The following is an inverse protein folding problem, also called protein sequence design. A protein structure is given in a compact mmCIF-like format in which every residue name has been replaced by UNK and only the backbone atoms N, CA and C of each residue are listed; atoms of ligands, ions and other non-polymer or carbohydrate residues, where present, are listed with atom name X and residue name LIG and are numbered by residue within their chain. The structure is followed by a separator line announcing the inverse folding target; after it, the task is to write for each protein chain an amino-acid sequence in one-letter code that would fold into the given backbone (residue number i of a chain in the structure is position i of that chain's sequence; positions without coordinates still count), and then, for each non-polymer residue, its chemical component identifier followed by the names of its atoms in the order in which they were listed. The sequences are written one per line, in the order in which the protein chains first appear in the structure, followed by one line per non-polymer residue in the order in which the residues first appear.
data_IF_274857604667
#
_entry.id   IF_274857604667
#
_cell.length_a   1.000
_cell.length_b   1.000
_cell.length_c   1.000
_cell.angle_alpha   90.00
_cell.angle_beta   90.00
_cell.angle_gamma   90.00
#
_symmetry.space_group_name_H-M   'P 1'
#
loop_
_entity.id
_entity.type
_entity.pdbx_description
1 polymer ?
#
# COMPACT_ATOMS: atom_id res chain seq x y z
N UNK A 1 -34.43 -28.60 20.66
CA UNK A 1 -33.46 -29.68 19.82
C UNK A 1 -31.93 -29.02 20.30
N UNK A 2 -31.70 -29.56 21.00
CA UNK A 2 -30.42 -28.96 22.38
C UNK A 2 -29.09 -28.35 21.49
N UNK A 3 -29.11 -26.83 21.94
CA UNK A 3 -28.18 -26.28 21.92
C UNK A 3 -27.23 -26.25 23.07
N UNK A 4 -26.33 -27.50 22.32
CA UNK A 4 -25.07 -27.42 23.15
C UNK A 4 -23.93 -26.61 22.20
N UNK A 5 -23.41 -25.41 22.67
CA UNK A 5 -22.28 -24.91 22.66
C UNK A 5 -21.18 -25.85 23.22
N UNK A 6 -20.37 -26.36 22.30
CA UNK A 6 -19.75 -27.13 21.95
C UNK A 6 -18.61 -26.64 23.02
N UNK A 7 -18.14 -26.73 24.46
CA UNK A 7 -17.33 -26.59 25.31
C UNK A 7 -16.10 -26.64 24.76
N UNK A 8 -15.41 -25.15 24.62
CA UNK A 8 -14.18 -24.91 23.77
C UNK A 8 -12.61 -25.62 24.93
N UNK A 9 -12.41 -26.54 24.72
CA UNK A 9 -10.93 -27.24 25.14
C UNK A 9 -10.06 -26.12 25.98
N UNK A 10 -9.89 -26.21 27.25
CA UNK A 10 -9.03 -25.63 27.87
C UNK A 10 -7.58 -25.93 27.96
N UNK A 11 -6.46 -25.21 28.72
CA UNK A 11 -4.98 -25.81 28.77
C UNK A 11 -5.42 -26.76 30.18
N UNK A 12 -6.31 -26.61 31.26
CA UNK A 12 -6.40 -27.15 32.06
C UNK A 12 -7.10 -28.94 31.38
N UNK A 13 -8.11 -29.36 30.43
CA UNK A 13 -7.86 -30.13 29.63
C UNK A 13 -6.66 -31.05 28.86
N UNK A 14 -6.13 -30.27 28.35
CA UNK A 14 -4.61 -30.43 28.10
C UNK A 14 -3.90 -31.26 29.55
N UNK A 15 -4.20 -30.47 30.16
CA UNK A 15 -2.57 -31.07 31.44
C UNK A 15 -3.28 -32.06 32.11
N UNK A 16 -4.77 -32.17 32.42
CA UNK A 16 -5.73 -33.92 32.53
C UNK A 16 -4.94 -34.68 31.27
N UNK A 17 -5.16 -34.67 30.35
CA UNK A 17 -4.98 -35.30 29.82
C UNK A 17 -2.95 -36.17 29.45
N UNK A 18 -2.10 -35.15 29.32
CA UNK A 18 -1.24 -35.33 29.64
C UNK A 18 -0.29 -35.43 31.01
N UNK A 19 -1.17 -35.61 31.53
CA UNK A 19 -0.64 -35.74 33.25
C UNK A 19 0.23 -35.03 33.69
N UNK A 20 0.12 -33.51 33.20
CA UNK A 20 1.17 -32.88 33.97
C UNK A 20 0.24 -31.43 34.59
N UNK A 21 0.84 -30.42 35.00
CA UNK A 21 0.22 -28.80 35.36
C UNK A 21 -0.21 -28.17 34.09
N UNK A 22 -1.14 -27.03 34.48
CA UNK A 22 -1.38 -26.39 33.41
C UNK A 22 -0.03 -24.95 33.23
N UNK A 23 1.19 -25.09 33.88
CA UNK A 23 1.87 -24.03 33.76
C UNK A 23 2.83 -25.21 32.92
N UNK A 24 3.04 -26.59 33.11
CA UNK A 24 4.26 -27.42 32.07
C UNK A 24 3.51 -27.07 31.00
N UNK A 25 1.83 -27.16 30.62
CA UNK A 25 1.66 -26.72 28.77
C UNK A 25 1.71 -25.39 28.24
N UNK A 26 1.51 -25.25 29.32
CA UNK A 26 1.97 -23.33 28.99
C UNK A 26 3.34 -22.78 28.42
N UNK A 27 4.61 -23.65 29.31
CA UNK A 27 5.80 -23.55 28.97
C UNK A 27 5.86 -24.82 27.76
N UNK A 28 5.82 -25.54 27.04
CA UNK A 28 5.42 -26.14 26.07
C UNK A 28 4.94 -25.42 24.94
N UNK A 29 4.08 -24.78 25.14
CA UNK A 29 3.22 -23.91 24.39
C UNK A 29 3.79 -22.53 23.59
N UNK A 30 4.58 -22.12 24.87
CA UNK A 30 4.78 -20.43 24.95
C UNK A 30 6.32 -20.15 25.28
N UNK A 31 6.86 -21.39 24.76
CA UNK A 31 8.62 -22.08 25.28
C UNK A 31 8.78 -21.08 26.80
N UNK A 32 8.07 -21.04 27.49
CA UNK A 32 8.45 -20.53 28.72
C UNK A 32 9.54 -20.55 29.61
N UNK A 33 9.99 -19.95 30.89
CA UNK A 33 11.31 -19.19 31.12
C UNK A 33 12.03 -20.80 31.79
N UNK A 34 11.48 -22.04 32.04
CA UNK A 34 11.81 -22.79 32.68
C UNK A 34 11.83 -24.30 31.26
N UNK A 35 13.02 -25.03 31.18
CA UNK A 35 13.02 -26.50 30.38
C UNK A 35 12.20 -27.08 30.84
N UNK A 36 11.50 -27.93 30.26
CA UNK A 36 10.26 -29.28 29.99
C UNK A 36 11.00 -30.17 29.25
N UNK A 37 11.13 -31.30 30.38
CA UNK A 37 11.99 -32.31 29.77
C UNK A 37 11.61 -33.11 28.78
N UNK A 38 12.14 -33.65 28.01
CA UNK A 38 11.68 -34.02 26.22
C UNK A 38 10.27 -34.91 26.41
N UNK A 39 10.82 -35.64 27.34
CA UNK A 39 9.70 -36.92 27.09
C UNK A 39 8.22 -36.23 27.95
N UNK A 40 8.24 -35.28 29.00
CA UNK A 40 7.18 -34.52 28.99
C UNK A 40 6.57 -33.59 28.17
N UNK A 41 7.02 -32.98 27.52
CA UNK A 41 7.20 -32.21 25.92
C UNK A 41 6.02 -33.07 24.84
N UNK A 42 6.69 -34.08 25.07
CA UNK A 42 5.63 -35.38 23.82
C UNK A 42 4.94 -35.68 24.10
N UNK A 43 4.56 -35.73 25.63
CA UNK A 43 3.31 -35.94 26.15
C UNK A 43 1.78 -34.51 26.03
N UNK A 44 2.80 -33.56 25.96
CA UNK A 44 1.85 -32.04 25.85
C UNK A 44 1.43 -32.08 24.48
N UNK A 45 2.00 -32.35 23.55
CA UNK A 45 2.08 -32.12 22.88
C UNK A 45 1.17 -33.26 21.96
N UNK A 46 1.13 -34.52 22.01
CA UNK A 46 0.31 -35.68 21.88
C UNK A 46 -1.48 -35.45 22.41
N UNK A 47 -0.95 -34.75 23.77
CA UNK A 47 -2.27 -34.16 24.39
C UNK A 47 -3.11 -32.97 23.90
N UNK A 48 -2.28 -31.81 23.16
CA UNK A 48 -3.27 -31.01 22.12
C UNK A 48 -3.28 -31.63 21.21
N UNK A 49 -2.87 -32.61 20.82
CA UNK A 49 -3.47 -33.51 19.44
C UNK A 49 -5.00 -33.82 19.54
N UNK A 50 -4.84 -34.80 20.72
CA UNK A 50 -5.94 -35.48 21.14
C UNK A 50 -6.91 -34.86 21.11
N UNK A 51 -6.81 -33.82 22.21
CA UNK A 51 -8.16 -33.06 22.51
C UNK A 51 -8.56 -31.88 21.49
N UNK A 52 -7.46 -31.70 20.45
CA UNK A 52 -7.96 -30.39 18.89
C UNK A 52 -8.03 -29.37 19.95
N UNK A 53 -6.93 -29.08 21.11
CA UNK A 53 -6.72 -28.04 22.12
C UNK A 53 -5.99 -26.62 20.95
N UNK A 54 -6.45 -25.89 20.76
CA UNK A 54 -5.72 -24.34 20.13
C UNK A 54 -5.58 -23.10 21.38
N UNK A 55 -4.36 -22.84 21.33
CA UNK A 55 -3.96 -21.47 21.81
C UNK A 55 -5.22 -20.27 21.97
N UNK A 56 -5.55 -19.69 23.26
CA UNK A 56 -6.05 -18.49 22.65
C UNK A 56 -5.16 -17.63 22.52
N UNK A 57 -5.34 -16.76 21.41
CA UNK A 57 -4.73 -15.81 21.40
C UNK A 57 -5.00 -14.56 21.89
N UNK A 58 -6.21 -14.12 22.39
CA UNK A 58 -6.40 -13.34 23.66
C UNK A 58 -5.63 -13.39 24.70
N UNK A 59 -5.99 -14.33 25.27
CA UNK A 59 -5.54 -14.83 26.60
C UNK A 59 -3.91 -14.83 26.30
N UNK A 60 -2.98 -14.69 25.24
CA UNK A 60 -1.78 -14.13 24.62
C UNK A 60 -1.42 -13.65 25.09
N UNK A 61 -1.89 -12.49 24.09
CA UNK A 61 -2.30 -11.03 24.04
C UNK A 61 -2.25 -9.99 24.94
N UNK A 62 -3.01 -10.90 26.06
CA UNK A 62 -3.31 -10.14 27.47
C UNK A 62 -1.90 -10.32 28.35
N UNK A 63 -1.34 -11.54 28.25
CA UNK A 63 -0.22 -11.68 28.84
C UNK A 63 0.98 -11.14 28.43
N UNK A 64 1.27 -11.03 26.95
CA UNK A 64 2.24 -10.54 26.55
C UNK A 64 2.08 -9.10 26.30
N UNK A 65 0.88 -8.60 26.69
CA UNK A 65 0.86 -7.28 26.08
C UNK A 65 0.78 -7.22 24.51
N UNK A 66 0.64 -7.81 23.76
CA UNK A 66 1.15 -7.87 22.37
C UNK A 66 0.09 -8.75 21.78
N UNK A 67 -0.58 -7.99 20.50
CA UNK A 67 -1.80 -8.85 19.36
C UNK A 67 -0.47 -9.75 18.39
N UNK A 68 0.63 -9.57 18.28
CA UNK A 68 1.57 -10.16 16.94
C UNK A 68 0.69 -9.39 15.78
N UNK A 69 0.16 -8.55 15.85
CA UNK A 69 -0.77 -7.96 14.38
C UNK A 69 -0.54 -6.61 14.33
N UNK A 70 -0.07 -5.93 13.17
CA UNK A 70 0.18 -4.71 12.94
C UNK A 70 -1.50 -4.59 11.72
N UNK A 71 -1.71 -3.44 11.69
CA UNK A 71 -2.95 -2.58 10.53
C UNK A 71 -2.17 -2.06 9.67
N UNK A 72 -2.78 -2.78 8.14
CA UNK A 72 -2.78 -1.61 7.43
C UNK A 72 -4.17 -1.28 6.98
N UNK A 73 -4.09 0.17 6.85
CA UNK A 73 -5.35 0.71 6.26
C UNK A 73 -4.80 1.71 4.98
N UNK A 74 -5.40 1.29 3.24
CA UNK A 74 -5.19 1.78 2.28
C UNK A 74 -6.47 2.47 1.75
N UNK A 75 -6.14 3.26 0.81
CA UNK A 75 -7.43 3.81 0.04
C UNK A 75 -8.24 3.30 -0.86
N UNK A 76 -7.93 2.26 -1.60
CA UNK A 76 -8.58 1.40 -2.48
C UNK A 76 -7.60 0.28 -2.81
N UNK A 77 -7.74 -1.01 -2.49
CA UNK A 77 -7.36 -2.11 -2.68
C UNK A 77 -7.39 -2.55 -4.50
N UNK A 78 -8.44 -1.87 -4.87
CA UNK A 78 -8.94 -2.18 -6.27
C UNK A 78 -7.44 -1.77 -6.98
N UNK A 79 -7.14 -0.72 -6.60
CA UNK A 79 -5.91 -0.56 -7.29
C UNK A 79 -4.51 -1.20 -7.06
N UNK A 80 -4.08 -1.69 -8.25
CA UNK A 80 -3.25 -3.09 -8.02
C UNK A 80 -1.76 -2.63 -7.44
N UNK A 81 -1.37 -1.18 -7.38
CA UNK A 81 -0.53 -0.62 -6.35
C UNK A 81 -0.41 -1.15 -5.23
N UNK A 82 -1.69 -0.73 -4.35
CA UNK A 82 -1.73 -1.04 -3.30
C UNK A 82 -2.08 -2.38 -2.53
N UNK A 83 -2.67 -3.08 -3.79
CA UNK A 83 -2.60 -4.83 -3.46
C UNK A 83 -0.67 -5.28 -3.79
N UNK A 84 -0.43 -4.65 -4.80
CA UNK A 84 1.20 -5.06 -4.58
C UNK A 84 2.28 -4.79 -3.62
N UNK A 85 2.32 -3.70 -2.95
CA UNK A 85 2.63 -3.32 -1.75
C UNK A 85 2.09 -3.81 -0.55
N UNK A 86 0.76 -4.11 -0.17
CA UNK A 86 -0.28 -4.63 0.78
C UNK A 86 0.41 -6.54 1.01
N UNK A 87 0.90 -6.79 -0.22
CA UNK A 87 1.45 -8.53 -0.64
C UNK A 87 3.19 -8.19 0.39
N UNK A 88 3.80 -7.08 -0.34
CA UNK A 88 5.22 -7.03 0.07
C UNK A 88 5.01 -6.77 1.73
N UNK A 89 4.22 -6.05 2.35
CA UNK A 89 4.15 -5.91 3.68
C UNK A 89 3.78 -6.88 4.09
N UNK A 90 2.77 -7.80 3.95
CA UNK A 90 2.30 -8.95 4.50
C UNK A 90 3.70 -10.07 4.57
N UNK A 91 4.32 -10.66 3.59
CA UNK A 91 5.70 -11.40 3.99
C UNK A 91 6.19 -10.59 4.38
N UNK A 92 6.58 -9.70 4.57
CA UNK A 92 7.63 -8.89 5.27
C UNK A 92 7.06 -8.99 7.12
N UNK A 93 5.87 -8.70 7.45
CA UNK A 93 5.46 -9.17 8.45
C UNK A 93 5.33 -10.58 8.86
N UNK A 94 5.20 -11.51 8.26
CA UNK A 94 5.04 -12.57 8.04
C UNK A 94 6.13 -13.13 8.92
N UNK A 95 7.12 -12.83 7.98
CA UNK A 95 8.40 -12.91 8.27
C UNK A 95 9.07 -13.32 9.74
N UNK A 96 8.48 -11.83 10.35
CA UNK A 96 9.00 -11.16 11.43
C UNK A 96 7.72 -12.05 12.19
N UNK A 97 6.82 -13.06 12.47
CA UNK A 97 6.41 -13.96 12.88
C UNK A 97 5.20 -12.77 13.58
N UNK A 98 4.24 -11.66 12.51
CA UNK A 98 3.52 -10.96 12.78
C UNK A 98 2.38 -11.42 11.81
N UNK A 99 0.81 -10.66 12.01
CA UNK A 99 -0.22 -10.85 10.82
C UNK A 99 -0.58 -9.19 10.50
N UNK A 100 -0.80 -9.21 9.58
CA UNK A 100 -1.37 -7.88 9.08
C UNK A 100 -3.14 -7.83 8.98
N UNK A 101 -3.35 -6.99 9.46
CA UNK A 101 -4.65 -7.00 9.46
C UNK A 101 -5.16 -5.56 7.66
N UNK A 102 -5.46 -6.25 6.68
CA UNK A 102 -5.74 -5.02 6.31
C UNK A 102 -7.46 -4.52 6.29
N UNK A 103 -7.42 -2.94 5.89
CA UNK A 103 -8.53 -2.34 5.69
C UNK A 103 -8.59 -1.49 4.52
N UNK A 104 -9.26 -1.32 3.61
CA UNK A 104 -9.66 -1.43 2.36
C UNK A 104 -10.49 0.38 2.67
N UNK A 105 -10.05 1.65 2.68
CA UNK A 105 -11.39 2.53 2.97
C UNK A 105 -12.18 2.67 1.69
N UNK A 106 -11.70 2.27 0.58
CA UNK A 106 -12.89 2.29 -0.82
C UNK A 106 -13.03 3.91 -1.26
N UNK A 107 -11.81 4.92 -1.13
CA UNK A 107 -11.68 6.12 -1.24
C UNK A 107 -12.93 7.18 -0.38
N UNK A 108 -13.15 6.68 0.71
CA UNK A 108 -14.33 6.74 2.03
C UNK A 108 -13.67 7.68 3.11
N UNK A 109 -13.30 8.75 3.52
CA UNK A 109 -12.49 9.55 4.36
C UNK A 109 -13.40 8.67 6.34
N UNK A 110 -15.16 8.83 5.90
CA UNK A 110 -15.48 8.39 7.13
C UNK A 110 -15.41 6.67 7.34
N UNK A 111 -14.74 5.60 6.22
CA UNK A 111 -14.73 4.60 6.37
C UNK A 111 -13.10 4.46 6.42
N UNK A 112 -12.33 5.28 5.86
CA UNK A 112 -10.95 5.22 6.45
C UNK A 112 -10.95 5.51 7.95
N UNK A 113 -11.49 6.48 8.61
CA UNK A 113 -11.66 6.64 10.28
C UNK A 113 -11.87 5.74 11.30
N UNK A 114 -13.22 5.22 10.38
CA UNK A 114 -13.64 3.79 11.38
C UNK A 114 -12.84 2.74 11.39
N UNK A 115 -12.25 2.40 10.27
CA UNK A 115 -10.97 1.46 9.78
C UNK A 115 -9.76 1.18 10.72
N UNK A 116 -9.03 2.82 10.92
CA UNK A 116 -8.18 3.37 11.78
C UNK A 116 -8.84 2.91 13.51
N UNK A 117 -9.54 3.64 13.81
CA UNK A 117 -10.03 3.40 15.14
C UNK A 117 -10.41 1.96 15.97
N UNK A 118 -10.99 0.56 14.81
CA UNK A 118 -11.38 -0.09 14.96
C UNK A 118 -9.81 -0.73 14.96
N UNK A 119 -8.62 -0.48 14.48
CA UNK A 119 -7.40 -1.37 14.13
C UNK A 119 -6.74 -0.78 15.79
N UNK A 120 -6.98 0.25 16.32
CA UNK A 120 -6.63 0.71 17.45
C UNK A 120 -7.24 0.10 18.45
N UNK A 121 -8.74 0.16 18.10
CA UNK A 121 -9.60 -0.45 19.98
C UNK A 121 -9.07 -2.37 19.45
N UNK A 122 -8.42 -3.16 18.68
CA UNK A 122 -8.11 -4.28 18.66
C UNK A 122 -6.65 -4.25 19.01
N UNK A 123 -5.60 -3.19 19.35
CA UNK A 123 -4.49 -3.28 19.83
C UNK A 123 -3.63 -3.96 19.03
N UNK A 124 -3.66 -3.41 17.80
CA UNK A 124 -2.60 -3.58 17.06
C UNK A 124 -0.97 -3.11 17.65
N UNK A 125 -0.49 -3.95 17.27
CA UNK A 125 1.59 -3.76 17.97
C UNK A 125 1.94 -2.38 16.63
N UNK A 126 0.86 -2.28 15.60
CA UNK A 126 1.26 -1.08 14.96
C UNK A 126 0.92 -0.78 13.45
N UNK A 127 0.32 0.69 12.95
CA UNK A 127 -0.37 0.52 12.15
C UNK A 127 0.98 1.01 10.22
N UNK A 128 0.32 0.95 9.18
CA UNK A 128 0.91 1.19 8.48
C UNK A 128 -0.60 1.78 7.87
N UNK A 129 -0.61 3.08 7.34
CA UNK A 129 -1.23 3.64 6.34
C UNK A 129 -0.76 5.18 5.35
N UNK A 130 -1.95 5.36 4.53
CA UNK A 130 -1.29 5.78 3.36
C UNK A 130 -3.34 6.35 3.16
N UNK A 131 -3.03 7.84 3.65
CA UNK A 131 -4.39 8.59 3.90
C UNK A 131 -5.47 8.50 1.86
N UNK A 132 -6.32 8.34 2.32
CA UNK A 132 -7.46 8.94 0.74
C UNK A 132 -7.50 10.27 0.71
N UNK A 133 -7.35 11.19 1.41
CA UNK A 133 -6.80 12.19 1.14
C UNK A 133 -5.46 13.23 2.05
N UNK A 134 -5.44 14.89 1.85
CA UNK A 134 -4.66 15.99 2.35
C UNK A 134 -5.05 16.01 3.92
N UNK A 135 -5.50 15.47 4.39
CA UNK A 135 -5.58 15.35 5.97
C UNK A 135 -5.51 13.65 6.67
N UNK A 136 -4.51 13.56 6.87
CA UNK A 136 -4.50 12.25 7.38
C UNK A 136 -4.87 12.41 8.65
N UNK A 137 -5.82 10.90 9.52
CA UNK A 137 -5.98 11.03 11.13
C UNK A 137 -4.40 11.35 12.37
N UNK A 138 -3.45 11.79 12.21
CA UNK A 138 -2.13 12.15 12.41
C UNK A 138 -2.45 11.96 14.45
N UNK A 139 -3.95 12.61 14.98
CA UNK A 139 -3.75 13.07 15.53
C UNK A 139 -5.08 11.86 16.94
N UNK A 140 -5.47 10.84 15.65
CA UNK A 140 -6.41 10.10 16.38
C UNK A 140 -5.16 8.93 17.07
N UNK A 141 -4.25 8.56 15.69
CA UNK A 141 -3.40 7.49 15.90
C UNK A 141 -2.23 7.78 17.08
N UNK A 142 -1.95 8.67 17.02
CA UNK A 142 -0.77 9.67 18.45
C UNK A 142 -1.56 9.51 19.57
N UNK A 143 -2.27 10.02 19.53
CA UNK A 143 -3.63 9.48 20.68
C UNK A 143 -3.51 8.40 20.99
N UNK A 144 -3.72 6.85 20.48
CA UNK A 144 -3.54 5.92 20.68
C UNK A 144 -2.39 5.58 21.26
N UNK A 145 -1.35 5.90 21.30
CA UNK A 145 0.41 5.80 21.65
C UNK A 145 0.60 4.51 20.65
N UNK A 146 -0.01 3.81 19.34
CA UNK A 146 0.25 3.23 18.42
C UNK A 146 1.32 3.44 17.74
N UNK A 147 2.30 2.97 17.35
CA UNK A 147 3.43 2.75 16.35
C UNK A 147 3.03 3.13 15.18
N UNK A 148 3.02 4.02 13.93
CA UNK A 148 2.86 4.36 12.99
C UNK A 148 4.31 4.93 11.44
N UNK A 149 3.80 4.00 10.65
CA UNK A 149 4.23 4.39 9.30
C UNK A 149 3.31 4.73 8.26
N UNK A 150 3.61 6.44 8.28
CA UNK A 150 3.04 6.99 6.70
C UNK A 150 3.87 5.57 5.81
N UNK A 151 2.88 5.76 4.64
CA UNK A 151 3.21 5.69 3.48
C UNK A 151 2.58 6.73 2.47
N UNK A 152 3.40 6.97 1.58
CA UNK A 152 3.36 8.50 0.54
C UNK A 152 2.84 9.50 1.77
N UNK A 153 3.53 10.06 2.54
CA UNK A 153 3.40 11.17 3.37
C UNK A 153 2.95 12.39 2.97
N UNK A 154 2.36 13.16 3.80
CA UNK A 154 1.55 14.46 3.29
C UNK A 154 2.08 15.47 4.21
N UNK A 155 2.95 15.07 5.26
CA UNK A 155 3.20 16.32 6.19
C UNK A 155 4.20 16.12 6.59
N UNK A 156 5.50 16.37 6.58
CA UNK A 156 6.65 16.35 7.61
C UNK A 156 6.72 17.01 8.88
N UNK A 157 5.79 17.80 9.51
CA UNK A 157 5.58 18.13 10.82
C UNK A 157 4.57 17.15 11.35
N UNK A 158 4.09 15.88 10.69
CA UNK A 158 3.25 14.82 11.57
C UNK A 158 3.91 14.36 12.74
N UNK A 159 5.60 14.30 13.07
CA UNK A 159 5.74 13.68 14.14
C UNK A 159 5.28 11.86 14.21
N UNK A 160 4.78 11.22 12.96
CA UNK A 160 4.87 9.82 12.91
C UNK A 160 6.10 9.61 11.45
N UNK A 161 6.66 8.47 11.87
CA UNK A 161 7.44 7.86 10.65
C UNK A 161 6.66 7.75 9.24
N UNK A 162 7.78 7.82 8.14
CA UNK A 162 7.03 7.77 7.24
C UNK A 162 8.03 7.54 5.80
N UNK A 163 7.81 6.63 5.06
CA UNK A 163 8.01 6.37 3.92
C UNK A 163 7.41 6.82 1.99
N UNK A 164 8.31 7.38 1.48
CA UNK A 164 8.03 7.97 0.19
C UNK A 164 8.87 8.04 -0.65
N UNK A 165 8.30 8.30 -2.30
CA UNK A 165 9.12 8.44 -2.94
C UNK A 165 9.06 9.82 -3.43
N UNK A 166 9.70 10.71 -4.38
CA UNK A 166 9.81 12.05 -4.34
C UNK A 166 8.77 12.26 -5.91
N UNK A 167 7.76 12.39 -5.34
CA UNK A 167 6.81 12.22 -6.84
C UNK A 167 6.62 13.69 -7.52
N UNK A 168 7.40 14.42 -7.14
CA UNK A 168 7.45 15.48 -8.37
C UNK A 168 8.68 15.43 -8.94
N UNK A 169 9.83 14.93 -8.45
CA UNK A 169 11.11 14.89 -9.34
C UNK A 169 10.70 13.30 -10.20
N UNK A 170 9.95 12.39 -9.66
CA UNK A 170 9.48 11.77 -10.48
C UNK A 170 9.17 11.06 -11.86
N UNK A 171 7.39 12.78 -11.96
CA UNK A 171 6.56 13.24 -12.83
C UNK A 171 7.46 14.17 -13.65
N UNK A 172 8.68 14.65 -13.18
CA UNK A 172 9.58 15.95 -13.89
C UNK A 172 10.55 14.75 -14.81
N UNK A 173 10.97 13.45 -13.96
CA UNK A 173 11.75 12.63 -14.98
C UNK A 173 10.67 12.17 -16.26
N UNK A 174 9.98 11.61 -15.80
CA UNK A 174 8.77 10.86 -16.67
C UNK A 174 8.46 11.55 -17.80
N UNK A 175 8.18 13.07 -17.47
CA UNK A 175 7.90 14.18 -18.90
C UNK A 175 8.97 14.60 -19.47
N UNK A 176 10.44 14.94 -18.57
CA UNK A 176 11.64 14.93 -19.14
C UNK A 176 12.23 13.77 -20.40
N UNK A 177 11.61 12.40 -19.85
CA UNK A 177 11.79 11.58 -20.99
C UNK A 177 11.21 11.66 -22.37
N UNK A 178 9.95 11.82 -22.24
CA UNK A 178 9.01 12.41 -23.55
C UNK A 178 9.52 13.47 -24.20
N UNK A 179 9.83 14.56 -23.49
CA UNK A 179 10.50 15.96 -24.45
C UNK A 179 11.78 15.27 -24.64
N UNK A 180 13.18 14.58 -23.90
CA UNK A 180 14.18 13.86 -24.86
C UNK A 180 13.63 12.91 -26.46
N UNK A 181 13.08 12.61 -26.12
CA UNK A 181 12.23 11.64 -27.07
C UNK A 181 11.14 12.55 -28.32
N UNK A 182 11.65 13.94 -28.14
CA UNK A 182 11.06 14.80 -28.98
C UNK A 182 9.70 15.16 -29.20
N UNK A 183 9.17 14.78 -28.26
CA UNK A 183 7.36 14.82 -27.77
C UNK A 183 7.71 16.73 -27.39
N UNK A 184 7.02 17.56 -28.10
CA UNK A 184 7.27 18.83 -27.32
C UNK A 184 5.58 19.02 -26.97
N UNK A 185 4.35 18.18 -27.51
CA UNK A 185 2.92 18.84 -27.20
C UNK A 185 2.73 17.87 -26.43
N UNK A 186 2.72 17.44 -24.86
CA UNK A 186 3.11 16.80 -23.69
C UNK A 186 1.48 17.23 -23.13
N UNK A 187 0.81 16.76 -22.69
CA UNK A 187 -0.40 16.71 -21.91
C UNK A 187 -0.19 16.03 -20.23
N UNK A 188 -1.08 16.16 -19.72
CA UNK A 188 -1.09 14.97 -18.12
C UNK A 188 -2.62 14.61 -18.14
N UNK A 189 -2.96 13.71 -17.49
CA UNK A 189 -4.09 13.23 -16.86
C UNK A 189 -3.56 12.98 -15.55
N UNK A 190 -4.17 13.80 -14.61
CA UNK A 190 -4.09 14.00 -13.22
C UNK A 190 -5.26 13.52 -12.49
N UNK A 191 -4.92 12.98 -11.02
CA UNK A 191 -5.88 13.17 -10.34
C UNK A 191 -6.72 14.13 -9.44
N UNK A 192 -7.34 13.80 -8.53
CA UNK A 192 -8.04 14.91 -8.31
C UNK A 192 -7.01 15.65 -7.28
N UNK A 193 -7.20 17.24 -7.81
CA UNK A 193 -6.45 18.22 -6.93
C UNK A 193 -6.21 18.23 -5.71
N UNK A 194 -7.44 17.82 -4.65
CA UNK A 194 -7.43 17.85 -3.38
C UNK A 194 -6.55 17.28 -2.72
N UNK A 195 -5.90 16.36 -3.67
CA UNK A 195 -4.45 15.50 -3.10
C UNK A 195 -3.32 15.64 -3.18
N UNK A 196 -1.92 16.17 -2.21
CA UNK A 196 -0.57 16.25 -2.08
C UNK A 196 -0.32 15.48 -3.88
N UNK A 197 -0.14 14.34 -3.29
CA UNK A 197 0.80 13.56 -4.77
C UNK A 197 0.30 13.84 -6.38
N UNK A 198 -1.42 14.43 -6.29
CA UNK A 198 -1.07 14.97 -7.57
C UNK A 198 -0.82 16.71 -7.90
N UNK A 199 -0.86 17.01 -6.66
CA UNK A 199 -0.05 18.54 -6.63
C UNK A 199 1.32 18.57 -7.05
N UNK A 200 2.13 17.58 -6.74
CA UNK A 200 3.51 17.31 -6.41
C UNK A 200 3.84 16.72 -8.00
N UNK A 201 2.67 15.35 -8.61
CA UNK A 201 3.10 15.43 -10.27
C UNK A 201 2.83 16.31 -10.90
N UNK A 202 1.79 16.98 -10.78
CA UNK A 202 1.07 18.55 -11.51
C UNK A 202 2.58 19.40 -11.89
N UNK A 203 3.08 19.44 -10.70
CA UNK A 203 4.58 20.45 -10.66
C UNK A 203 5.58 20.02 -11.44
N UNK A 204 5.97 18.74 -10.62
CA UNK A 204 6.66 18.09 -11.59
C UNK A 204 6.62 18.03 -13.35
N UNK A 205 5.47 17.84 -14.07
CA UNK A 205 5.36 18.26 -14.91
C UNK A 205 5.12 19.13 -15.83
N UNK A 206 5.02 20.28 -14.98
CA UNK A 206 5.27 21.49 -15.60
C UNK A 206 6.63 21.85 -15.17
N UNK A 207 7.40 21.80 -13.98
CA UNK A 207 8.92 22.12 -14.21
C UNK A 207 9.38 21.61 -15.50
N UNK A 208 9.14 20.35 -15.64
CA UNK A 208 10.17 19.54 -16.90
C UNK A 208 9.73 20.61 -18.07
N UNK A 209 8.32 20.89 -18.58
CA UNK A 209 8.33 21.48 -19.54
C UNK A 209 8.82 23.11 -19.69
N UNK A 210 8.67 23.86 -18.22
CA UNK A 210 9.08 25.18 -18.18
C UNK A 210 10.55 25.30 -18.44
N UNK A 211 11.75 24.11 -18.40
CA UNK A 211 12.93 23.94 -18.17
C UNK A 211 13.38 23.48 -19.66
N UNK A 212 12.55 23.01 -20.57
CA UNK A 212 12.38 22.80 -22.13
C UNK A 212 12.33 24.37 -22.64
N UNK A 213 11.44 24.84 -21.94
CA UNK A 213 11.27 26.08 -22.52
C UNK A 213 9.46 26.20 -23.37
N UNK A 214 9.04 25.47 -22.80
CA UNK A 214 7.59 25.22 -23.01
C UNK A 214 6.58 25.73 -22.02
N UNK A 215 5.86 26.01 -22.56
CA UNK A 215 4.43 26.86 -21.64
C UNK A 215 3.83 25.86 -21.77
N UNK A 216 3.28 25.56 -20.04
CA UNK A 216 2.09 24.63 -19.87
C UNK A 216 0.95 24.93 -20.40
N UNK A 217 -0.29 24.10 -21.19
CA UNK A 217 -1.18 24.83 -21.64
C UNK A 217 -2.43 24.14 -20.76
N UNK A 218 -2.92 24.67 -20.59
CA UNK A 218 -4.25 23.93 -19.32
C UNK A 218 -5.51 23.25 -19.97
N UNK A 219 -5.65 23.92 -21.03
CA UNK A 219 -6.32 22.88 -21.87
C UNK A 219 -5.69 21.55 -21.83
N UNK A 220 -4.90 21.06 -22.27
CA UNK A 220 -3.46 19.58 -21.66
C UNK A 220 -4.01 19.21 -20.45
N UNK A 221 -4.40 19.88 -19.15
CA UNK A 221 -4.23 19.14 -17.97
C UNK A 221 -6.26 18.64 -17.44
N UNK A 222 -5.98 16.91 -18.17
CA UNK A 222 -7.00 16.58 -17.88
C UNK A 222 -7.59 15.25 -16.10
N UNK A 223 -8.51 16.36 -15.18
CA UNK A 223 -8.31 15.63 -13.81
C UNK A 223 -9.49 14.59 -14.60
N UNK A 224 -9.20 13.69 -13.32
CA UNK A 224 -10.01 12.34 -13.61
C UNK A 224 -9.88 11.83 -11.93
N UNK A 225 -10.57 10.94 -11.52
CA UNK A 225 -10.44 10.26 -10.98
C UNK A 225 -9.33 9.03 -11.39
N UNK A 226 -8.25 8.23 -10.05
CA UNK A 226 -6.80 7.31 -10.50
C UNK A 226 -7.66 5.97 -10.39
N UNK A 227 -8.87 6.07 -11.63
CA UNK A 227 -9.66 4.59 -12.25
C UNK A 227 -9.42 4.26 -13.53
N UNK A 228 -9.44 3.13 -13.86
CA UNK A 228 -9.65 2.87 -15.88
C UNK A 228 -10.84 3.54 -15.98
N UNK A 229 -11.75 3.84 -15.43
CA UNK A 229 -12.92 4.99 -16.26
C UNK A 229 -12.73 6.16 -16.01
N UNK A 230 -11.85 6.48 -15.22
CA UNK A 230 -11.58 8.03 -15.37
C UNK A 230 -10.74 8.17 -16.53
N UNK A 231 -9.78 7.72 -16.55
CA UNK A 231 -8.71 7.73 -17.93
C UNK A 231 -9.38 7.24 -18.86
N UNK A 232 -10.18 6.75 -19.14
CA UNK A 232 -11.03 6.01 -20.44
C UNK A 232 -11.85 7.38 -20.48
N UNK A 233 -12.48 7.93 -19.50
CA UNK A 233 -13.35 9.24 -19.91
C UNK A 233 -12.38 10.40 -20.46
N UNK A 234 -11.70 10.50 -19.67
CA UNK A 234 -10.13 11.77 -19.61
C UNK A 234 -10.03 11.74 -21.61
N UNK A 235 -9.78 10.73 -21.90
CA UNK A 235 -9.35 10.53 -23.12
C UNK A 235 -10.90 10.52 -24.17
N UNK A 236 -11.77 10.36 -23.71
CA UNK A 236 -12.93 10.47 -25.21
C UNK A 236 -12.96 11.86 -25.08
N UNK A 237 -12.41 13.05 -23.68
CA UNK A 237 -12.76 14.19 -23.74
C UNK A 237 -11.84 14.86 -24.97
N UNK A 238 -10.37 13.86 -24.82
CA UNK A 238 -8.99 14.73 -25.01
C UNK A 238 -9.04 14.87 -26.57
N UNK A 239 -10.28 13.16 -27.02
CA UNK A 239 -9.92 13.65 -28.74
C UNK A 239 -10.96 13.96 -29.27
N UNK A 240 -11.54 15.04 -28.30
CA UNK A 240 -12.75 15.62 -29.02
C UNK A 240 -11.76 17.07 -29.84
N UNK A 241 -10.60 17.13 -29.02
CA UNK A 241 -10.31 19.12 -28.75
C UNK A 241 -8.83 18.73 -29.67
N UNK A 242 -8.20 19.87 -29.38
CA UNK A 242 -6.69 19.79 -29.82
C UNK A 242 -5.77 18.81 -28.82
N UNK A 243 -5.58 17.57 -29.46
CA UNK A 243 -4.75 16.52 -28.54
C UNK A 243 -3.41 16.99 -28.72
N UNK A 244 -2.46 16.65 -27.43
CA UNK A 244 -1.34 16.36 -27.47
C UNK A 244 -0.89 15.39 -28.08
N UNK A 245 0.63 14.99 -28.37
CA UNK A 245 0.90 13.82 -29.10
C UNK A 245 1.59 13.01 -28.08
N UNK A 246 2.07 13.35 -26.73
CA UNK A 246 2.08 12.39 -25.93
C UNK A 246 1.53 13.14 -24.31
N UNK A 247 1.27 12.03 -23.49
CA UNK A 247 0.58 12.22 -22.51
C UNK A 247 1.59 11.43 -21.25
N UNK A 248 1.64 11.72 -20.33
CA UNK A 248 2.29 11.68 -18.80
C UNK A 248 0.70 11.58 -17.99
N UNK A 249 0.39 9.98 -17.53
CA UNK A 249 -0.98 9.77 -16.72
C UNK A 249 -0.33 9.46 -15.16
N UNK A 250 -0.68 10.40 -14.25
CA UNK A 250 -0.13 10.41 -12.99
C UNK A 250 -0.62 8.58 -12.36
N UNK A 251 -1.19 8.12 -12.87
CA UNK A 251 -1.64 6.71 -12.64
C UNK A 251 -1.67 5.91 -13.07
N UNK A 252 -1.32 4.48 -13.06
CA UNK A 252 -1.42 3.11 -14.00
C UNK A 252 -2.87 2.86 -14.43
N UNK A 253 -3.68 3.25 -13.41
CA UNK A 253 -5.25 2.74 -13.61
C UNK A 253 -5.58 3.93 -14.98
N UNK A 254 -5.34 4.90 -15.05
CA UNK A 254 -6.23 5.96 -15.87
C UNK A 254 -4.56 6.15 -17.26
N UNK A 255 -3.98 5.27 -17.72
CA UNK A 255 -3.20 5.03 -18.43
C UNK A 255 -4.04 3.43 -19.13
N UNK A 256 -4.40 2.64 -18.48
CA UNK A 256 -4.86 1.47 -18.70
C UNK A 256 -6.33 1.98 -19.54
N UNK A 257 -7.34 2.81 -18.78
CA UNK A 257 -8.55 3.40 -18.87
C UNK A 257 -8.22 4.37 -20.88
N UNK A 258 -7.04 5.13 -20.89
CA UNK A 258 -6.86 5.60 -22.25
C UNK A 258 -6.56 4.25 -22.98
N UNK A 259 -5.31 3.75 -22.98
CA UNK A 259 -5.55 2.53 -24.05
C UNK A 259 -6.25 2.06 -24.49
N UNK A 260 -7.63 1.74 -23.58
CA UNK A 260 -9.08 1.54 -24.16
C UNK A 260 -9.64 2.59 -25.17
N UNK A 261 -9.54 3.32 -24.39
CA UNK A 261 -10.28 4.74 -25.38
C UNK A 261 -9.69 5.12 -26.57
N UNK A 262 -7.99 4.90 -26.90
CA UNK A 262 -7.48 5.22 -27.80
C UNK A 262 -7.98 4.03 -28.87
N UNK A 263 -8.31 2.93 -28.44
CA UNK A 263 -8.26 1.93 -29.09
C UNK A 263 -9.73 1.82 -30.07
N UNK A 264 -10.99 2.40 -29.04
CA UNK A 264 -11.98 2.58 -29.86
C UNK A 264 -11.87 3.94 -30.71
N UNK A 265 -11.05 4.41 -30.68
CA UNK A 265 -11.32 5.72 -31.94
C UNK A 265 -10.15 5.17 -32.68
N UNK A 266 -9.53 3.88 -33.17
CA UNK A 266 -8.76 3.37 -33.98
C UNK A 266 -7.18 3.86 -33.61
N UNK A 267 -7.38 4.84 -32.61
CA UNK A 267 -5.96 5.53 -32.04
C UNK A 267 -4.71 4.48 -31.70
N UNK A 268 -3.95 4.89 -31.93
CA UNK A 268 -2.67 3.73 -30.80
C UNK A 268 -1.37 4.66 -30.63
N UNK A 269 -1.00 3.99 -29.77
CA UNK A 269 0.14 4.45 -28.60
C UNK A 269 1.31 3.42 -29.09
N UNK A 270 2.40 4.01 -29.28
CA UNK A 270 2.78 5.54 -29.51
C UNK A 270 2.57 6.38 -30.52
N UNK A 271 1.90 5.46 -31.94
CA UNK A 271 2.11 6.49 -33.14
C UNK A 271 1.12 7.27 -32.93
N UNK A 272 -0.01 7.47 -32.07
CA UNK A 272 -0.54 9.07 -32.55
C UNK A 272 -0.80 9.33 -30.89
N UNK A 273 -0.76 8.64 -29.97
CA UNK A 273 -0.33 9.20 -28.48
C UNK A 273 0.60 8.39 -27.96
N UNK A 274 1.95 9.06 -27.45
CA UNK A 274 2.81 8.40 -26.58
C UNK A 274 2.46 8.95 -25.05
N UNK A 275 2.89 7.34 -24.35
CA UNK A 275 1.94 7.28 -23.21
C UNK A 275 2.91 7.04 -22.02
N UNK A 276 3.43 7.12 -20.73
CA UNK A 276 4.01 7.20 -19.83
C UNK A 276 3.13 6.87 -18.29
N UNK A 277 3.28 6.28 -17.55
CA UNK A 277 2.63 6.26 -16.40
C UNK A 277 3.50 6.45 -14.89
N UNK A 278 2.41 6.32 -13.95
CA UNK A 278 3.05 6.16 -12.82
C UNK A 278 2.77 5.23 -11.82
N UNK A 279 3.22 4.42 -11.21
CA UNK A 279 3.23 2.99 -10.11
C UNK A 279 3.57 2.17 -10.97
N UNK A 280 3.60 1.89 -12.42
CA UNK A 280 3.92 0.64 -12.78
C UNK A 280 3.96 -0.83 -12.27
N UNK A 281 2.89 -1.18 -12.44
CA UNK A 281 3.21 -2.61 -11.98
C UNK A 281 3.43 -3.54 -12.67
N UNK A 282 3.00 -4.68 -12.42
CA UNK A 282 2.82 -6.05 -13.79
C UNK A 282 1.59 -5.41 -14.57
N UNK A 283 0.62 -4.75 -14.47
CA UNK A 283 -0.13 -4.55 -15.69
C UNK A 283 0.44 -3.67 -16.82
N UNK A 284 1.40 -3.10 -16.08
CA UNK A 284 1.70 -2.35 -16.97
C UNK A 284 2.80 -2.48 -18.55
N UNK A 285 3.81 -3.96 -18.22
CA UNK A 285 4.25 -5.09 -18.47
C UNK A 285 3.28 -5.56 -19.74
N UNK A 286 1.97 -6.35 -19.26
CA UNK A 286 1.19 -6.62 -19.84
C UNK A 286 0.21 -6.02 -20.99
N UNK A 287 0.03 -4.58 -20.67
CA UNK A 287 -0.72 -4.22 -21.26
C UNK A 287 -0.47 -4.22 -23.06
N UNK A 288 -1.27 -3.75 -24.04
CA UNK A 288 -1.11 -3.36 -25.78
C UNK A 288 -1.06 -2.13 -25.70
N UNK A 289 0.05 -1.62 -26.26
CA UNK A 289 1.90 -1.64 -26.13
C UNK A 289 1.92 -1.80 -24.14
N UNK A 290 2.97 -1.96 -23.96
CA UNK A 290 3.02 -2.96 -22.53
C UNK A 290 3.59 -0.82 -22.46
N UNK A 291 3.60 -0.96 -21.17
CA UNK A 291 3.21 1.10 -20.72
C UNK A 291 5.24 0.91 -20.33
N UNK A 292 5.53 2.28 -20.49
CA UNK A 292 6.52 2.84 -19.65
C UNK A 292 5.77 3.31 -18.24
N UNK A 293 6.96 3.47 -17.05
CA UNK A 293 5.88 3.62 -16.35
C UNK A 293 7.37 3.93 -15.03
N UNK A 294 6.95 5.50 -14.07
CA UNK A 294 7.50 5.10 -12.74
C UNK A 294 7.42 4.50 -12.16
N UNK A 295 8.26 3.60 -11.72
CA UNK A 295 7.77 2.39 -10.54
C UNK A 295 8.75 3.02 -9.13
N UNK A 296 7.82 2.64 -8.48
CA UNK A 296 8.72 2.89 -7.12
C UNK A 296 8.95 1.34 -6.28
N UNK A 297 10.06 1.28 -5.62
CA UNK A 297 10.68 0.48 -4.79
C UNK A 297 9.86 -0.39 -3.82
N UNK A 298 8.92 -1.09 -4.29
CA UNK A 298 7.54 -1.67 -3.13
C UNK A 298 8.57 -2.62 -2.26
N UNK A 299 9.65 -3.19 -2.50
CA UNK A 299 10.11 -4.93 -2.35
C UNK A 299 10.69 -3.51 -0.77
N UNK A 300 11.92 -2.89 -0.98
CA UNK A 300 12.03 -2.10 -0.48
C UNK A 300 11.50 -1.52 0.88
N UNK A 301 10.66 -0.48 0.30
CA UNK A 301 9.47 0.14 1.20
C UNK A 301 9.07 -0.61 1.78
N UNK A 302 8.54 -2.11 1.84
CA UNK A 302 7.82 -2.60 2.29
C UNK A 302 8.67 -3.11 3.73
N UNK A 303 10.05 -3.70 3.33
CA UNK A 303 11.08 -4.00 4.04
C UNK A 303 11.46 -2.70 5.64
N UNK A 304 11.52 -1.38 4.87
CA UNK A 304 11.82 -0.26 5.66
C UNK A 304 9.94 0.08 6.60
N UNK A 305 9.27 -0.15 5.97
CA UNK A 305 8.27 0.50 6.62
C UNK A 305 8.26 -0.70 7.99
N UNK A 306 8.07 -2.21 8.12
CA UNK A 306 8.20 -2.89 8.62
C UNK A 306 9.21 -3.06 9.58
N UNK A 307 10.25 -2.68 9.54
CA UNK A 307 11.54 -2.37 10.41
C UNK A 307 11.28 -1.27 11.02
N UNK A 308 10.61 0.25 10.53
CA UNK A 308 10.20 1.00 11.57
C UNK A 308 9.30 0.81 12.66
N UNK A 309 8.18 0.18 12.08
CA UNK A 309 7.12 -0.57 12.98
C UNK A 309 7.66 -1.30 13.83
N UNK A 310 8.60 -2.06 14.12
CA UNK A 310 9.44 -2.99 14.39
C UNK A 310 10.53 -2.23 15.47
N UNK A 311 11.23 -1.24 15.35
CA UNK A 311 11.61 -0.57 15.97
C UNK A 311 11.07 0.26 17.37
N UNK A 312 9.74 0.20 16.96
CA UNK A 312 8.35 0.88 18.08
C UNK A 312 8.73 2.06 18.29
N UNK A 313 8.65 3.33 19.67
CA UNK A 313 8.57 4.57 19.54
C UNK A 313 9.97 5.29 19.54
N UNK A 314 10.52 5.07 18.24
CA UNK A 314 11.77 5.69 17.28
C UNK A 314 11.24 7.09 17.07
N UNK A 315 12.24 8.26 16.99
CA UNK A 315 11.81 9.47 16.17
C UNK A 315 11.24 9.93 15.04
N UNK A 316 10.67 10.34 14.95
CA UNK A 316 9.38 10.70 13.66
C UNK A 316 11.14 10.17 12.25
N UNK A 317 10.62 9.55 11.61
CA UNK A 317 11.68 9.57 10.76
C UNK A 317 11.53 9.60 9.21
N UNK A 318 11.99 10.09 8.18
CA UNK A 318 11.22 10.30 7.09
C UNK A 318 12.58 9.29 5.82
N UNK A 319 12.12 8.49 5.70
CA UNK A 319 12.49 7.62 4.14
C UNK A 319 12.07 8.07 3.08
N UNK A 320 13.31 8.13 2.07
CA UNK A 320 12.38 8.51 0.45
C UNK A 320 13.29 7.80 -0.10
N UNK A 321 13.03 7.05 -1.16
CA UNK A 321 13.45 6.05 -2.14
C UNK A 321 13.35 7.03 -3.45
N UNK A 322 14.74 6.39 -4.11
CA UNK A 322 14.74 6.42 -5.43
C UNK A 322 13.31 5.42 -6.48
N UNK A 323 12.97 6.04 -7.24
CA UNK A 323 12.06 5.49 -7.98
C UNK A 323 12.98 4.95 -9.43
N UNK A 324 12.67 3.93 -10.35
CA UNK A 324 12.47 4.17 -11.11
C UNK A 324 12.08 4.31 -12.71
N UNK A 325 12.22 4.56 -13.79
CA UNK A 325 11.78 5.13 -15.19
C UNK A 325 12.30 3.71 -15.81
N UNK A 326 11.21 3.03 -15.90
CA UNK A 326 11.20 1.63 -16.99
C UNK A 326 10.74 2.15 -18.39
N UNK A 327 11.16 1.69 -19.18
CA UNK A 327 11.24 1.91 -20.74
C UNK A 327 10.31 1.25 -21.01
N UNK A 328 9.43 1.16 -22.05
CA UNK A 328 8.65 0.47 -23.09
C UNK A 328 8.04 0.57 -23.85
N UNK A 329 7.49 -0.05 -24.52
CA UNK A 329 7.27 0.58 -26.17
C UNK A 329 5.93 1.57 -25.93
N UNK A 330 5.18 2.08 -24.97
CA UNK A 330 4.44 3.06 -25.10
C UNK A 330 4.51 4.59 -25.36
N UNK A 331 5.86 4.80 -25.05
CA UNK A 331 6.81 6.33 -25.38
C UNK A 331 7.25 6.36 -26.25
N UNK A 332 7.44 5.21 -27.40
CA UNK A 332 7.73 5.25 -28.39
C UNK A 332 9.55 4.97 -28.61
N UNK A 333 10.19 4.74 -27.74
CA UNK A 333 11.56 3.89 -27.80
C UNK A 333 11.35 2.52 -28.12
#
# INVERSE_FOLDING_TARGET
MDNHSARRVTRADVARVAGTSVAVVSYVINNGPRPVAEATRLRVLAAIEQTGYRPNDIARALASGSTQTYGLVVPDISNPFFATLARALQQEAFSRGRVLLLGDAGDDRQREYELINNLLRRQVDGLLYTSVDRHPWFELIRASGTPCVMIDTIDSQAGVCAIRVDERDAACQATRHLLQHGYRDIGIFIGPLTMLNAQDRLNGWRDALLEAGIAPRDEWIFEAPYTRQGGYQATQRMVQGPRPRAVFTSNEQQALGCLSALAEHGLRAPDDLALICFNGTQQSEFSVPPLSAVEQPIDAMAKRAIAMLAAGAAPAELHEFAFQLRIRRSCGC
#
